data_IF_646344646830
#
_entry.id   IF_646344646830
#
_cell.length_a   1.000
_cell.length_b   1.000
_cell.length_c   1.000
_cell.angle_alpha   90.00
_cell.angle_beta   90.00
_cell.angle_gamma   90.00
#
_symmetry.space_group_name_H-M   'P 1'
#
loop_
_entity.id
_entity.type
_entity.pdbx_description
1 polymer ?
#
# COMPACT_ATOMS: atom_id res chain seq x y z
N UNK A 1 -27.96 39.15 -11.70
CA UNK A 1 -27.77 37.40 -11.84
C UNK A 1 -26.22 37.08 -12.59
N UNK A 2 -25.78 38.16 -13.24
CA UNK A 2 -24.82 37.15 -14.39
C UNK A 2 -23.36 37.61 -13.64
N UNK A 3 -23.22 38.29 -12.55
CA UNK A 3 -21.87 38.17 -11.40
C UNK A 3 -22.03 37.08 -10.44
N UNK A 4 -22.84 36.82 -10.01
CA UNK A 4 -23.07 35.63 -9.00
C UNK A 4 -22.46 34.21 -9.48
N UNK A 5 -22.31 34.16 -10.74
CA UNK A 5 -22.29 32.84 -11.64
C UNK A 5 -20.51 32.49 -11.85
N UNK A 6 -20.00 34.15 -12.36
CA UNK A 6 -18.31 34.00 -12.32
C UNK A 6 -17.31 33.97 -11.03
N UNK A 7 -18.35 34.10 -9.76
CA UNK A 7 -17.49 33.31 -8.70
C UNK A 7 -17.41 32.20 -8.01
N UNK A 8 -18.47 31.61 -8.26
CA UNK A 8 -18.84 30.20 -8.34
C UNK A 8 -17.70 29.18 -9.29
N UNK A 9 -17.75 29.67 -10.47
CA UNK A 9 -16.60 29.14 -11.36
C UNK A 9 -15.34 29.39 -11.12
N UNK A 10 -15.01 30.24 -10.22
CA UNK A 10 -13.51 30.60 -9.82
C UNK A 10 -12.76 29.97 -8.96
N UNK A 11 -13.84 29.32 -7.89
CA UNK A 11 -13.77 28.94 -6.13
C UNK A 11 -13.54 27.32 -6.99
N UNK A 12 -14.15 26.47 -8.35
CA UNK A 12 -14.16 26.09 -8.50
C UNK A 12 -12.98 25.11 -9.29
N UNK A 13 -12.15 26.16 -9.81
CA UNK A 13 -10.75 26.05 -10.68
C UNK A 13 -9.66 26.47 -9.55
N UNK A 14 -9.97 26.81 -8.57
CA UNK A 14 -8.91 27.09 -7.51
C UNK A 14 -8.63 25.58 -6.62
N UNK A 15 -9.69 25.13 -6.14
CA UNK A 15 -9.92 23.66 -5.73
C UNK A 15 -9.46 22.57 -6.49
N UNK A 16 -9.33 22.59 -7.60
CA UNK A 16 -8.81 21.39 -8.62
C UNK A 16 -7.03 21.59 -8.71
N UNK A 17 -6.52 23.03 -8.58
CA UNK A 17 -5.14 23.68 -8.73
C UNK A 17 -4.54 23.23 -7.48
N UNK A 18 -4.96 22.88 -6.36
CA UNK A 18 -4.73 22.61 -5.09
C UNK A 18 -4.35 21.13 -5.10
N UNK A 19 -5.04 20.20 -5.19
CA UNK A 19 -5.15 18.95 -5.60
C UNK A 19 -4.13 18.51 -6.21
N UNK A 20 -3.81 19.00 -7.61
CA UNK A 20 -2.61 18.70 -8.42
C UNK A 20 -1.24 18.75 -7.67
N UNK A 21 -1.10 20.19 -7.08
CA UNK A 21 -0.25 20.34 -6.48
C UNK A 21 0.44 19.09 -5.40
N UNK A 22 -0.53 18.53 -4.79
CA UNK A 22 0.11 17.27 -3.85
C UNK A 22 0.41 16.70 -4.17
N UNK A 23 0.16 15.82 -4.97
CA UNK A 23 0.48 14.67 -6.00
C UNK A 23 1.43 15.04 -6.87
N UNK A 24 2.22 15.89 -7.14
CA UNK A 24 3.38 16.46 -8.24
C UNK A 24 4.85 15.88 -7.36
N UNK A 25 5.49 15.05 -8.13
CA UNK A 25 6.89 14.27 -7.77
C UNK A 25 6.24 12.70 -6.49
N UNK A 26 5.24 12.31 -6.83
CA UNK A 26 5.33 11.01 -6.63
C UNK A 26 5.01 9.77 -7.39
N UNK A 27 4.53 10.39 -8.38
CA UNK A 27 4.56 9.12 -10.13
C UNK A 27 5.94 9.32 -10.40
N UNK A 28 5.47 8.07 -10.60
CA UNK A 28 7.24 7.44 -11.29
C UNK A 28 6.65 6.54 -12.50
N UNK A 29 6.26 5.86 -13.06
CA UNK A 29 5.69 5.89 -13.88
C UNK A 29 3.92 5.11 -14.72
N UNK A 30 3.74 5.45 -15.79
CA UNK A 30 2.17 4.83 -15.96
C UNK A 30 2.54 3.07 -16.67
N UNK A 31 2.08 2.34 -16.20
CA UNK A 31 1.49 1.29 -16.58
C UNK A 31 0.90 0.48 -17.88
N UNK A 32 -0.23 2.06 -18.42
CA UNK A 32 -1.17 1.69 -18.82
C UNK A 32 -2.56 1.45 -18.30
N UNK A 33 -3.38 1.42 -19.41
CA UNK A 33 -4.90 1.41 -18.90
C UNK A 33 -5.59 -0.04 -18.53
N UNK A 34 -6.17 -0.15 -17.52
CA UNK A 34 -7.12 -1.23 -17.19
C UNK A 34 -8.53 -0.75 -17.24
N UNK A 35 -9.78 -0.81 -17.82
CA UNK A 35 -11.02 -0.81 -17.60
C UNK A 35 -11.22 0.51 -17.64
N UNK A 36 -10.73 1.37 -18.40
CA UNK A 36 -10.50 3.06 -18.91
C UNK A 36 -9.86 3.76 -17.44
N UNK A 37 -9.23 3.02 -16.53
CA UNK A 37 -8.54 3.66 -15.45
C UNK A 37 -6.89 3.79 -15.74
N UNK A 38 -6.04 4.48 -15.73
CA UNK A 38 -5.01 4.92 -15.86
C UNK A 38 -4.24 4.10 -14.68
N UNK A 39 -3.47 3.64 -15.00
CA UNK A 39 -2.57 2.69 -13.51
C UNK A 39 -0.74 3.15 -13.83
N UNK A 40 -0.62 4.06 -12.78
CA UNK A 40 0.28 4.55 -12.07
C UNK A 40 1.04 3.50 -10.86
N UNK A 41 2.45 3.46 -11.15
CA UNK A 41 3.25 2.98 -10.01
C UNK A 41 4.09 4.57 -9.52
N UNK A 42 3.51 4.60 -8.63
CA UNK A 42 3.97 5.78 -7.51
C UNK A 42 5.40 5.63 -6.39
N UNK A 43 5.79 6.70 -6.34
CA UNK A 43 6.67 6.49 -4.96
C UNK A 43 6.30 6.43 -3.46
N UNK A 44 5.52 5.25 -2.91
CA UNK A 44 4.87 5.17 -2.21
C UNK A 44 5.81 5.44 -1.02
N UNK A 45 6.61 5.93 -0.82
CA UNK A 45 7.24 6.30 0.26
C UNK A 45 7.31 8.17 0.05
N UNK A 46 7.40 8.37 -0.76
CA UNK A 46 7.01 9.77 -0.98
C UNK A 46 5.48 10.21 -0.89
N UNK A 47 4.28 9.08 -0.69
CA UNK A 47 3.08 9.05 -0.26
C UNK A 47 2.59 8.99 0.73
N UNK A 48 3.69 8.55 1.53
CA UNK A 48 3.15 7.94 3.82
C UNK A 48 4.17 9.50 3.62
N UNK A 49 5.04 10.34 2.97
CA UNK A 49 5.61 11.11 3.92
C UNK A 49 4.46 12.56 3.56
N UNK A 50 4.50 12.59 1.93
CA UNK A 50 3.66 13.92 2.40
C UNK A 50 2.15 14.09 1.72
N UNK A 51 1.84 13.05 2.27
CA UNK A 51 -0.10 12.60 1.45
C UNK A 51 -0.71 11.80 3.06
N UNK A 52 -0.28 10.99 2.63
CA UNK A 52 -0.98 10.07 3.72
C UNK A 52 0.09 8.95 4.05
N UNK A 53 0.34 9.11 5.31
CA UNK A 53 1.16 8.08 6.46
C UNK A 53 0.96 6.85 6.46
N UNK A 54 -0.60 6.24 6.27
CA UNK A 54 -0.93 4.54 6.21
C UNK A 54 -1.17 3.97 4.79
N UNK A 55 -0.27 5.18 3.83
CA UNK A 55 -0.61 4.54 2.28
C UNK A 55 0.32 3.46 2.12
N UNK A 56 -0.51 1.58 1.65
CA UNK A 56 -0.27 0.50 2.02
C UNK A 56 -0.61 0.08 0.34
N UNK A 57 0.46 -0.79 -0.29
CA UNK A 57 0.10 -1.66 -1.77
C UNK A 57 -0.36 -0.73 -2.58
N UNK A 58 -1.45 0.10 -2.44
CA UNK A 58 -2.33 0.87 -3.71
C UNK A 58 -3.47 1.63 -3.02
N UNK A 59 -3.84 2.06 -4.47
CA UNK A 59 -5.25 2.97 -3.57
C UNK A 59 -5.81 3.31 -4.96
N UNK A 60 -7.51 3.74 -4.69
CA UNK A 60 -8.47 4.57 -5.72
C UNK A 60 -9.09 5.46 -4.94
N UNK A 61 -9.51 6.38 -5.88
CA UNK A 61 -10.22 7.41 -5.45
C UNK A 61 -11.28 7.99 -5.29
N UNK A 62 -12.08 6.42 -5.00
CA UNK A 62 -13.43 6.26 -3.99
C UNK A 62 -12.51 5.83 -2.21
N UNK A 63 -11.63 5.39 -2.10
CA UNK A 63 -10.98 5.28 -1.05
C UNK A 63 -10.22 6.89 -0.76
N UNK A 64 -9.57 7.32 -1.13
CA UNK A 64 -8.18 8.11 -1.20
C UNK A 64 -8.81 9.70 -1.97
N UNK A 65 -9.56 10.30 -1.26
CA UNK A 65 -10.11 11.50 -2.03
C UNK A 65 -8.76 12.51 -2.23
N UNK A 66 -7.33 12.04 -2.23
CA UNK A 66 -6.10 12.75 -2.92
C UNK A 66 -5.63 12.10 -4.16
N UNK A 67 -6.24 10.51 -4.73
CA UNK A 67 -5.88 9.93 -5.71
C UNK A 67 -6.80 10.39 -6.86
N UNK A 68 -6.30 10.87 -7.79
CA UNK A 68 -6.57 11.75 -9.46
C UNK A 68 -7.64 10.44 -9.88
N UNK A 69 -9.32 11.33 -9.91
CA UNK A 69 -10.16 10.63 -10.57
C UNK A 69 -10.06 9.91 -12.00
N UNK A 70 -9.85 8.34 -12.10
CA UNK A 70 -9.76 7.89 -12.77
C UNK A 70 -8.41 7.16 -13.01
N UNK A 71 -7.82 7.23 -12.14
CA UNK A 71 -6.16 6.68 -11.96
C UNK A 71 -6.65 5.36 -10.60
N UNK A 72 -5.64 4.47 -10.57
CA UNK A 72 -5.44 3.40 -9.64
C UNK A 72 -3.36 3.78 -9.46
N UNK A 73 -3.53 4.00 -8.49
CA UNK A 73 -2.18 3.98 -7.75
C UNK A 73 -1.53 2.16 -6.99
N UNK A 74 -0.32 2.56 -7.52
CA UNK A 74 0.71 0.72 -6.97
C UNK A 74 1.75 1.46 -6.56
N UNK A 75 1.70 1.18 -5.38
CA UNK A 75 3.14 1.31 -4.55
C UNK A 75 4.20 0.97 -5.03
N UNK A 76 5.65 1.59 -5.36
CA UNK A 76 6.55 0.81 -6.28
C UNK A 76 7.49 0.18 -4.99
N UNK A 77 7.23 -0.27 -3.73
CA UNK A 77 7.98 -1.25 -2.68
C UNK A 77 7.21 -2.04 -2.75
N UNK A 78 6.02 -2.78 -2.94
CA UNK A 78 5.81 -3.89 -3.49
C UNK A 78 5.78 -4.73 -4.23
N UNK A 79 6.11 -6.32 -4.45
CA UNK A 79 6.89 -6.55 -5.42
C UNK A 79 6.05 -7.27 -6.59
N UNK A 80 6.59 -7.93 -7.76
CA UNK A 80 5.78 -8.06 -9.10
C UNK A 80 4.63 -9.28 -8.52
N UNK A 81 4.66 -9.99 -8.01
CA UNK A 81 3.45 -10.72 -7.58
C UNK A 81 2.59 -9.98 -6.48
N UNK A 82 2.42 -8.85 -5.87
CA UNK A 82 1.85 -8.23 -5.28
C UNK A 82 0.98 -7.53 -6.22
N UNK A 83 2.01 -6.66 -7.11
CA UNK A 83 1.20 -5.21 -8.18
C UNK A 83 0.02 -6.48 -8.91
N UNK A 84 0.00 -7.70 -9.17
CA UNK A 84 -1.40 -7.72 -9.84
C UNK A 84 -2.32 -8.20 -8.75
N UNK A 85 -2.29 -8.78 -7.79
CA UNK A 85 -2.93 -8.64 -6.51
C UNK A 85 -3.60 -7.88 -6.20
N UNK A 86 -3.18 -6.70 -5.99
CA UNK A 86 -2.83 -5.23 -5.33
C UNK A 86 -4.07 -4.31 -6.48
N UNK A 87 -3.81 -4.68 -7.85
CA UNK A 87 -4.46 -3.93 -9.01
C UNK A 87 -5.69 -4.21 -9.20
N UNK A 88 -5.71 -5.40 -9.09
CA UNK A 88 -7.18 -6.71 -8.91
C UNK A 88 -8.13 -6.18 -7.73
N UNK A 89 -7.60 -5.97 -6.43
CA UNK A 89 -8.04 -5.24 -5.34
C UNK A 89 -8.81 -3.97 -5.47
N UNK A 90 -7.81 -3.21 -6.27
CA UNK A 90 -8.06 -1.66 -6.16
C UNK A 90 -9.00 -1.69 -7.49
N UNK A 91 -9.19 -2.08 -8.11
CA UNK A 91 -9.96 -2.43 -9.20
C UNK A 91 -11.55 -2.25 -8.86
N UNK A 92 -11.55 -3.95 -8.07
CA UNK A 92 -12.73 -4.79 -7.53
C UNK A 92 -13.07 -3.56 -6.96
N UNK A 93 -12.72 -3.30 -5.13
CA UNK A 93 -12.70 -2.16 -4.23
C UNK A 93 -13.71 -0.95 -4.86
N UNK A 94 -12.61 -0.10 -5.80
CA UNK A 94 -13.61 0.68 -6.66
C UNK A 94 -14.66 0.84 -7.16
N UNK A 95 -14.94 -0.16 -7.98
CA UNK A 95 -16.14 -0.99 -8.54
C UNK A 95 -17.66 -0.66 -7.71
N UNK A 96 -16.95 -1.85 -6.48
CA UNK A 96 -17.77 -2.43 -5.55
C UNK A 96 -18.56 -0.74 -5.20
N UNK A 97 -17.58 0.01 -4.95
CA UNK A 97 -17.91 1.51 -4.02
C UNK A 97 -18.64 2.42 -4.98
N UNK A 98 -18.00 2.63 -6.33
CA UNK A 98 -18.84 3.64 -7.53
C UNK A 98 -20.35 3.00 -7.94
N UNK A 99 -20.10 1.64 -8.41
CA UNK A 99 -21.08 0.98 -8.63
C UNK A 99 -22.61 1.27 -8.14
N UNK A 100 -21.81 0.31 -6.83
CA UNK A 100 -23.39 -0.08 -5.59
C UNK A 100 -23.54 0.39 -4.55
N UNK A 101 -22.72 1.93 -4.34
CA UNK A 101 -22.27 2.43 -3.26
C UNK A 101 -22.10 1.86 -1.72
N UNK A 102 -21.42 0.86 -1.95
CA UNK A 102 -21.11 -0.22 -0.86
C UNK A 102 -19.63 1.18 0.18
N UNK A 103 -19.82 0.52 1.24
CA UNK A 103 -18.95 1.47 2.67
C UNK A 103 -17.52 0.91 1.96
N UNK A 104 -16.64 1.45 2.65
CA UNK A 104 -14.97 1.07 2.09
C UNK A 104 -15.42 -0.21 2.91
N UNK A 105 -15.46 -0.36 3.91
CA UNK A 105 -14.81 -1.74 4.51
C UNK A 105 -15.56 -2.78 4.05
N UNK A 106 -16.52 -2.86 3.56
CA UNK A 106 -17.64 -4.15 2.74
C UNK A 106 -17.11 -3.90 1.46
N UNK A 107 -16.73 -3.41 0.78
CA UNK A 107 -15.75 -3.54 -0.75
C UNK A 107 -14.53 -4.22 -0.28
N UNK A 108 -13.67 -3.52 0.78
CA UNK A 108 -12.12 -3.99 0.90
C UNK A 108 -12.64 -5.71 1.18
N UNK A 109 -13.44 -5.81 2.19
CA UNK A 109 -13.15 -7.54 2.39
C UNK A 109 -13.91 -8.15 1.43
N UNK A 110 -14.73 -7.86 0.31
CA UNK A 110 -14.83 -8.29 -0.80
C UNK A 110 -13.75 -8.26 -1.97
N UNK A 111 -12.88 -7.65 -2.05
CA UNK A 111 -11.58 -7.66 -2.75
C UNK A 111 -11.01 -8.41 -2.01
N UNK A 112 -10.64 -8.65 -0.68
CA UNK A 112 -9.63 -9.46 0.10
C UNK A 112 -9.97 -11.02 -0.28
N UNK A 113 -11.61 -11.38 -0.59
CA UNK A 113 -12.25 -12.42 -0.73
C UNK A 113 -11.88 -12.71 -2.25
N UNK A 114 -11.67 -11.99 -3.63
CA UNK A 114 -11.18 -11.83 -4.86
C UNK A 114 -9.74 -12.40 -4.90
N UNK A 115 -9.22 -11.41 -3.95
CA UNK A 115 -7.71 -11.25 -4.22
C UNK A 115 -6.94 -13.11 -3.61
N UNK A 116 -7.81 -13.31 -2.45
CA UNK A 116 -7.66 -14.45 -1.95
C UNK A 116 -8.15 -15.78 -2.80
N UNK A 117 -9.33 -15.81 -4.08
CA UNK A 117 -9.70 -16.55 -4.85
C UNK A 117 -8.17 -16.66 -5.66
N UNK A 118 -7.75 -15.63 -6.02
CA UNK A 118 -6.76 -15.60 -7.29
C UNK A 118 -5.21 -16.10 -6.47
N UNK A 119 -5.38 -15.71 -5.71
CA UNK A 119 -3.49 -16.37 -5.10
C UNK A 119 -3.87 -18.34 -4.62
N UNK A 120 -5.35 -18.46 -4.36
CA UNK A 120 -5.39 -20.05 -4.59
C UNK A 120 -5.18 -20.77 -5.72
N UNK A 121 -5.64 -20.04 -6.84
CA UNK A 121 -5.72 -20.62 -7.94
C UNK A 121 -4.22 -21.15 -8.35
N UNK A 122 -3.98 -21.73 -8.87
CA UNK A 122 -2.35 -22.86 -8.79
C UNK A 122 -1.74 -22.06 -10.12
N UNK A 123 -1.76 -20.81 -10.01
CA UNK A 123 -0.70 -20.14 -11.26
C UNK A 123 0.35 -19.21 -10.58
N UNK A 124 1.81 -19.50 -11.55
CA UNK A 124 2.89 -19.55 -10.71
C UNK A 124 2.75 -17.67 -10.47
N UNK A 125 3.49 -17.84 -9.38
CA UNK A 125 3.56 -16.21 -8.97
C UNK A 125 4.02 -15.68 -10.42
N UNK A 126 4.11 -14.18 -10.42
CA UNK A 126 4.49 -13.35 -11.41
C UNK A 126 3.67 -13.21 -13.08
N UNK A 127 3.03 -14.48 -13.06
CA UNK A 127 1.84 -15.01 -14.05
C UNK A 127 0.42 -14.52 -13.76
N UNK A 128 0.01 -14.16 -12.41
CA UNK A 128 -1.14 -13.95 -12.03
C UNK A 128 -1.68 -13.16 -13.19
N UNK A 129 -0.67 -12.51 -13.57
CA UNK A 129 -1.09 -10.75 -14.05
C UNK A 129 -2.69 -11.44 -14.90
N UNK A 130 -2.25 -11.92 -16.13
CA UNK A 130 -3.99 -12.09 -17.19
C UNK A 130 -4.28 -12.80 -16.43
N UNK A 131 -5.08 -13.47 -16.06
CA UNK A 131 -5.41 -14.10 -15.31
C UNK A 131 -6.57 -13.29 -14.13
N UNK A 132 -5.68 -12.79 -13.39
CA UNK A 132 -5.91 -11.34 -12.48
C UNK A 132 -6.85 -10.79 -13.16
N UNK A 133 -6.61 -10.03 -14.08
CA UNK A 133 -7.23 -8.93 -15.08
C UNK A 133 -8.16 -9.67 -15.75
N UNK A 134 -8.87 -10.93 -16.12
CA UNK A 134 -9.57 -11.66 -16.61
C UNK A 134 -10.23 -11.83 -15.50
N UNK A 135 -10.22 -12.17 -14.49
CA UNK A 135 -11.03 -12.43 -12.94
C UNK A 135 -11.91 -11.27 -12.44
N UNK A 136 -10.83 -9.82 -12.71
CA UNK A 136 -11.57 -8.87 -12.21
C UNK A 136 -12.73 -8.02 -13.22
N UNK A 137 -12.73 -8.72 -14.60
CA UNK A 137 -13.60 -8.66 -15.79
C UNK A 137 -14.75 -8.98 -15.93
N UNK A 138 -14.61 -10.58 -15.78
CA UNK A 138 -15.48 -11.58 -15.41
C UNK A 138 -16.08 -11.63 -14.03
N UNK A 139 -15.99 -10.97 -13.35
CA UNK A 139 -16.53 -11.73 -11.85
C UNK A 139 -17.86 -10.82 -11.42
N UNK A 140 -18.81 -11.87 -11.10
CA UNK A 140 -20.27 -11.92 -10.86
C UNK A 140 -19.72 -11.29 -8.95
N UNK A 141 -20.40 -10.03 -8.99
CA UNK A 141 -19.92 -9.20 -7.58
C UNK A 141 -21.08 -9.80 -6.96
N UNK A 142 -22.55 -10.41 -7.76
CA UNK A 142 -23.40 -10.75 -6.98
C UNK A 142 -23.54 -11.88 -5.76
N UNK A 143 -22.28 -12.51 -5.72
CA UNK A 143 -22.22 -13.98 -4.89
C UNK A 143 -20.83 -14.12 -4.30
N UNK A 144 -20.09 -12.83 -4.04
CA UNK A 144 -18.96 -12.54 -2.96
C UNK A 144 -19.34 -12.83 -1.63
N UNK A 145 -19.18 -13.79 -1.24
CA UNK A 145 -19.94 -14.04 0.12
C UNK A 145 -18.27 -13.24 1.34
N UNK A 146 -18.39 -12.84 2.21
CA UNK A 146 -17.72 -12.55 3.64
C UNK A 146 -16.69 -13.29 3.52
N UNK A 147 -15.51 -12.46 4.15
CA UNK A 147 -14.26 -13.67 4.19
C UNK A 147 -14.82 -14.26 5.71
N UNK A 148 -15.26 -15.33 5.89
CA UNK A 148 -15.37 -16.55 7.16
C UNK A 148 -13.65 -16.45 7.74
N UNK A 149 -13.81 -15.94 9.02
CA UNK A 149 -12.43 -16.24 10.07
C UNK A 149 -11.56 -17.34 10.04
N UNK A 150 -10.33 -16.92 9.71
CA UNK A 150 -9.48 -17.97 9.76
C UNK A 150 -9.09 -18.84 10.81
N UNK A 151 -8.96 -20.11 10.84
CA UNK A 151 -9.14 -21.64 12.02
C UNK A 151 -7.62 -21.44 12.40
N UNK A 152 -7.65 -21.46 13.43
CA UNK A 152 -6.67 -21.57 14.42
C UNK A 152 -5.38 -22.63 14.21
N UNK A 153 -5.18 -23.51 13.04
CA UNK A 153 -4.67 -24.43 13.17
C UNK A 153 -3.47 -24.39 12.35
N UNK A 154 -3.30 -23.16 11.67
CA UNK A 154 -2.48 -22.78 10.34
C UNK A 154 -0.89 -23.22 10.62
N UNK A 155 -0.23 -24.10 9.86
CA UNK A 155 0.72 -24.23 9.75
C UNK A 155 2.10 -23.05 9.67
N UNK A 156 2.64 -22.84 10.64
CA UNK A 156 3.51 -21.32 10.11
C UNK A 156 4.65 -21.45 9.63
N UNK A 157 5.17 -22.70 9.71
CA UNK A 157 6.35 -23.33 9.85
C UNK A 157 7.11 -22.92 8.48
N UNK A 158 6.60 -22.72 7.39
CA UNK A 158 6.82 -22.53 5.77
C UNK A 158 7.19 -20.77 5.51
N UNK A 159 7.04 -19.90 6.85
CA UNK A 159 6.82 -18.49 6.08
C UNK A 159 7.97 -17.67 6.18
N UNK A 160 8.88 -18.22 7.38
CA UNK A 160 9.97 -17.92 7.85
C UNK A 160 11.20 -17.61 6.75
N UNK A 161 11.90 -16.81 6.63
CA UNK A 161 12.53 -16.61 5.55
C UNK A 161 14.28 -16.08 6.09
N UNK A 162 14.13 -14.91 6.53
CA UNK A 162 15.33 -14.49 7.17
C UNK A 162 15.07 -13.94 8.74
N UNK A 163 16.18 -14.34 9.81
CA UNK A 163 15.62 -13.93 10.89
C UNK A 163 16.92 -12.39 11.38
N UNK A 164 16.32 -11.59 11.08
CA UNK A 164 17.14 -10.15 11.54
C UNK A 164 17.80 -9.51 12.84
N UNK A 165 17.79 -10.65 14.02
CA UNK A 165 18.23 -10.51 15.24
C UNK A 165 16.68 -10.61 16.35
N UNK A 166 16.93 -9.75 17.02
CA UNK A 166 16.24 -9.03 17.98
C UNK A 166 16.34 -7.64 18.70
N UNK A 167 15.69 -6.83 18.78
CA UNK A 167 15.42 -5.81 19.48
C UNK A 167 14.75 -5.42 20.42
N UNK A 168 14.68 -5.04 21.70
CA UNK A 168 14.29 -4.72 23.06
C UNK A 168 13.28 -6.14 23.32
N UNK A 169 14.48 -7.24 23.21
CA UNK A 169 14.18 -8.56 23.44
C UNK A 169 13.12 -8.73 22.44
N UNK A 170 12.51 -8.75 21.29
CA UNK A 170 11.56 -9.32 21.13
C UNK A 170 12.42 -9.80 18.97
N UNK A 171 12.35 -10.76 18.78
CA UNK A 171 12.59 -11.39 18.06
C UNK A 171 12.26 -10.46 16.73
N UNK A 172 12.81 -10.44 15.53
CA UNK A 172 12.53 -10.14 14.36
C UNK A 172 13.12 -10.49 13.14
N UNK A 173 11.89 -11.27 12.45
CA UNK A 173 12.15 -11.83 11.25
C UNK A 173 11.40 -11.33 9.54
N UNK A 174 12.26 -11.39 8.45
CA UNK A 174 11.27 -11.39 7.54
C UNK A 174 10.95 -12.46 7.24
N UNK A 175 9.34 -12.72 6.46
CA UNK A 175 8.68 -13.07 6.26
C UNK A 175 8.14 -13.91 4.96
N UNK A 176 7.51 -14.53 4.79
CA UNK A 176 6.99 -14.65 3.21
C UNK A 176 5.72 -14.31 2.93
N UNK A 177 5.58 -13.14 3.31
CA UNK A 177 3.65 -12.18 3.30
C UNK A 177 2.99 -12.79 2.35
N UNK A 178 3.60 -12.56 1.14
CA UNK A 178 2.93 -13.76 0.13
C UNK A 178 2.16 -15.02 0.32
N UNK A 179 2.67 -15.95 1.42
CA UNK A 179 2.61 -16.98 1.94
C UNK A 179 1.59 -16.82 3.55
N UNK A 180 1.70 -15.74 4.22
CA UNK A 180 1.07 -15.48 4.87
C UNK A 180 -0.38 -14.94 4.65
N UNK A 181 -0.49 -13.79 3.64
CA UNK A 181 -1.56 -13.45 2.52
C UNK A 181 -2.27 -14.72 2.12
N UNK A 182 -1.79 -15.66 1.63
CA UNK A 182 -2.66 -16.52 1.20
C UNK A 182 -3.14 -17.83 2.00
N UNK A 183 -2.69 -17.72 3.07
CA UNK A 183 -2.47 -19.39 4.05
C UNK A 183 -3.29 -18.85 5.29
N UNK A 184 -2.79 -17.12 6.05
CA UNK A 184 -3.44 -16.69 7.35
C UNK A 184 -3.86 -15.78 7.35
N UNK A 185 -3.83 -14.61 7.25
CA UNK A 185 -4.38 -13.80 7.07
C UNK A 185 -4.39 -12.60 5.64
N UNK A 186 -5.73 -12.32 4.52
CA UNK A 186 -5.56 -12.03 3.84
C UNK A 186 -5.01 -10.73 3.49
N UNK A 187 -5.59 -9.61 4.74
CA UNK A 187 -4.95 -8.12 4.61
C UNK A 187 -3.62 -8.39 5.86
N UNK A 188 -2.95 -8.67 5.76
CA UNK A 188 -1.73 -8.70 5.95
C UNK A 188 -0.75 -7.77 5.66
N UNK A 189 -0.22 -6.84 6.29
CA UNK A 189 0.36 -5.31 5.86
C UNK A 189 1.44 -5.92 5.98
N UNK A 190 2.78 -4.51 5.52
CA UNK A 190 4.09 -4.46 5.33
C UNK A 190 5.04 -5.35 6.56
N UNK A 191 4.14 -5.34 7.67
CA UNK A 191 4.92 -6.08 9.03
C UNK A 191 3.19 -6.26 9.72
N UNK A 192 3.83 -7.03 11.13
CA UNK A 192 3.07 -7.18 12.47
C UNK A 192 3.58 -8.11 13.34
N UNK A 193 3.30 -7.65 14.84
CA UNK A 193 3.73 -8.10 15.74
C UNK A 193 2.72 -9.03 16.52
N UNK A 194 3.33 -9.64 17.86
CA UNK A 194 2.68 -10.24 18.17
C UNK A 194 1.19 -10.23 18.95
N UNK A 195 0.85 -8.77 19.30
CA UNK A 195 -0.09 -8.07 20.41
C UNK A 195 -1.41 -8.05 18.74
N UNK A 196 -0.74 -7.30 17.84
CA UNK A 196 -2.06 -7.17 16.83
C UNK A 196 -2.51 -7.93 16.02
N UNK A 197 -1.71 -9.11 15.95
CA UNK A 197 -1.93 -10.36 14.84
C UNK A 197 -1.81 -11.70 16.20
N UNK A 198 -2.93 -12.54 16.16
CA UNK A 198 -2.97 -13.30 17.16
C UNK A 198 -2.10 -14.68 17.02
N UNK A 199 -2.06 -14.60 15.35
CA UNK A 199 -0.76 -16.24 14.55
C UNK A 199 0.59 -15.51 14.63
N UNK A 200 0.94 -14.29 15.22
CA UNK A 200 2.36 -14.24 15.53
C UNK A 200 2.66 -14.50 16.47
N UNK A 201 3.92 -15.29 16.83
CA UNK A 201 3.98 -16.19 17.77
C UNK A 201 4.89 -15.39 18.83
N UNK A 202 4.04 -15.33 20.07
CA UNK A 202 5.20 -14.38 21.37
C UNK A 202 6.12 -13.60 21.27
N UNK A 203 6.33 -12.26 21.70
CA UNK A 203 7.80 -11.55 21.49
C UNK A 203 8.49 -11.99 19.90
N UNK A 204 7.31 -11.52 18.77
CA UNK A 204 7.49 -11.60 17.70
C UNK A 204 7.18 -10.45 16.74
N UNK A 205 7.84 -10.18 15.71
CA UNK A 205 7.77 -8.92 14.63
C UNK A 205 8.09 -9.61 13.46
N UNK A 206 7.02 -9.90 12.23
CA UNK A 206 7.13 -10.45 11.44
C UNK A 206 7.40 -8.85 10.01
N UNK A 207 8.07 -9.20 9.00
CA UNK A 207 8.42 -8.20 7.90
C UNK A 207 8.24 -8.95 6.80
N UNK A 208 7.22 -8.09 5.72
CA UNK A 208 6.89 -8.96 5.04
C UNK A 208 8.24 -8.82 4.12
N UNK A 209 8.63 -9.94 3.69
CA UNK A 209 9.85 -10.27 2.24
C UNK A 209 9.23 -9.49 0.95
N UNK A 210 8.35 -9.82 0.75
CA UNK A 210 7.60 -9.24 -1.15
C UNK A 210 7.53 -7.58 -0.78
N UNK A 211 8.01 -6.61 0.47
CA UNK A 211 8.10 -5.29 0.60
C UNK A 211 9.26 -4.99 0.46
N UNK A 212 9.95 -4.02 -0.12
CA UNK A 212 11.20 -3.30 -0.69
C UNK A 212 12.21 -3.25 0.58
N UNK A 213 13.10 -3.83 0.85
CA UNK A 213 14.08 -3.30 2.02
C UNK A 213 14.46 -2.14 2.46
N UNK A 214 14.19 -1.08 1.42
CA UNK A 214 13.97 0.66 1.99
C UNK A 214 13.01 0.67 3.50
N UNK A 215 11.94 -0.26 3.41
CA UNK A 215 10.59 0.07 4.30
C UNK A 215 10.89 -0.75 5.31
N UNK A 216 12.35 -2.08 5.46
CA UNK A 216 12.26 -2.82 6.48
C UNK A 216 12.26 -2.30 8.11
N UNK A 217 13.12 -0.76 8.16
CA UNK A 217 13.62 0.02 9.38
C UNK A 217 12.30 0.44 9.79
N UNK A 218 11.89 0.67 8.78
CA UNK A 218 10.35 2.00 9.23
C UNK A 218 9.34 0.81 9.84
N UNK A 219 9.35 -0.12 9.21
CA UNK A 219 8.28 -1.09 9.49
C UNK A 219 8.58 -1.49 11.18
N UNK A 220 9.95 -2.00 11.35
CA UNK A 220 10.41 -2.57 12.39
C UNK A 220 9.97 -1.81 13.36
N UNK A 221 10.76 -0.15 13.35
CA UNK A 221 10.41 0.67 14.58
C UNK A 221 8.82 1.18 14.70
N UNK A 222 7.87 1.22 13.73
CA UNK A 222 6.44 1.11 13.69
C UNK A 222 5.60 -0.12 14.80
N UNK A 223 6.17 -1.32 14.22
CA UNK A 223 6.00 -2.40 14.93
C UNK A 223 6.15 -2.56 16.67
N UNK A 224 7.61 -2.12 17.00
CA UNK A 224 8.15 -1.75 17.98
C UNK A 224 7.43 -1.10 19.14
N UNK A 225 6.92 0.23 18.28
CA UNK A 225 6.60 1.13 19.02
C UNK A 225 4.72 0.80 19.24
N UNK A 226 4.44 0.33 18.28
CA UNK A 226 3.06 0.17 18.20
C UNK A 226 3.05 -1.01 19.65
N UNK A 227 3.37 -1.83 19.77
CA UNK A 227 3.55 -3.36 20.36
C UNK A 227 3.53 -2.80 21.78
N UNK A 228 4.61 -1.73 21.99
CA UNK A 228 5.01 -0.94 23.64
C UNK A 228 3.66 -0.29 23.96
N UNK A 229 2.98 -0.07 23.05
CA UNK A 229 1.82 0.94 23.09
C UNK A 229 0.68 0.68 23.84
N UNK A 230 0.45 -0.77 23.15
CA UNK A 230 -0.84 -2.25 23.19
C UNK A 230 -0.34 -2.63 24.65
N UNK A 231 0.84 -3.12 24.90
CA UNK A 231 1.43 -3.91 26.01
C UNK A 231 1.06 -2.58 27.23
N UNK A 232 1.29 -1.62 27.24
CA UNK A 232 1.07 -0.08 28.17
C UNK A 232 -0.75 -0.25 28.03
N UNK A 233 -1.34 -0.92 27.61
CA UNK A 233 -2.82 -0.50 27.62
C UNK A 233 -3.72 0.43 26.26
N UNK A 234 -3.58 0.86 25.17
CA UNK A 234 -3.67 1.57 24.14
C UNK A 234 -4.58 0.53 23.77
N UNK A 235 -5.40 0.69 22.89
CA UNK A 235 -6.49 0.08 21.52
C UNK A 235 -5.26 0.21 20.43
N UNK A 236 -5.50 -0.88 19.32
CA UNK A 236 -4.76 -1.47 18.32
C UNK A 236 -4.69 0.13 17.57
N UNK A 237 -6.12 0.69 17.18
CA UNK A 237 -6.57 1.61 16.88
C UNK A 237 -5.66 3.06 17.05
N UNK A 238 -5.41 3.35 18.54
CA UNK A 238 -4.85 4.41 18.88
C UNK A 238 -3.17 3.94 18.65
N UNK A 239 -2.75 2.79 19.00
CA UNK A 239 -1.31 2.23 19.12
C UNK A 239 -0.40 2.53 17.73
N UNK A 240 -1.53 1.75 16.56
CA UNK A 240 -1.28 2.11 15.28
C UNK A 240 -0.76 3.81 15.09
N UNK A 241 -1.57 4.48 15.15
CA UNK A 241 -1.93 5.70 14.56
C UNK A 241 -0.71 6.39 15.43
N UNK A 242 -0.59 6.35 16.67
CA UNK A 242 0.68 7.36 17.58
C UNK A 242 2.18 6.49 17.12
N UNK A 243 2.39 5.16 16.31
CA UNK A 243 3.71 4.27 15.81
C UNK A 243 4.00 4.72 14.55
N UNK A 244 2.83 5.04 13.61
CA UNK A 244 2.74 5.73 12.38
C UNK A 244 3.35 7.18 12.46
N UNK A 245 3.28 8.24 13.43
CA UNK A 245 3.67 9.43 13.71
C UNK A 245 5.26 9.33 13.82
N UNK A 246 5.70 8.66 14.81
CA UNK A 246 7.10 8.08 15.09
C UNK A 246 7.82 8.03 13.43
N UNK A 247 7.20 6.81 12.65
CA UNK A 247 7.51 6.52 11.32
C UNK A 247 7.98 7.78 10.34
N UNK A 248 6.64 8.61 10.33
CA UNK A 248 7.25 10.02 9.82
C UNK A 248 8.31 10.87 10.48
N UNK A 249 8.58 10.80 11.50
CA UNK A 249 9.70 11.86 11.80
C UNK A 249 11.10 11.17 11.18
N UNK A 250 11.37 9.39 11.47
CA UNK A 250 12.34 8.68 10.93
C UNK A 250 12.13 9.02 9.46
N UNK A 251 10.99 8.94 8.81
CA UNK A 251 11.24 9.21 7.03
C UNK A 251 11.89 10.18 6.60
N UNK A 252 10.92 11.34 7.64
CA UNK A 252 11.72 12.95 7.14
C UNK A 252 13.38 13.18 7.91
N UNK A 253 14.14 12.71 8.81
CA UNK A 253 15.08 12.63 9.08
C UNK A 253 16.20 12.07 7.95
N UNK A 254 15.95 10.60 7.84
CA UNK A 254 16.11 9.79 6.59
C UNK A 254 16.82 10.98 4.94
N UNK A 255 15.17 11.60 4.88
CA UNK A 255 15.37 12.06 3.56
C UNK A 255 16.58 13.64 3.71
N UNK A 256 16.34 14.31 5.10
CA UNK A 256 17.13 15.18 5.61
C UNK A 256 18.49 14.96 5.56
N UNK A 257 18.86 13.47 5.93
CA UNK A 257 20.44 13.53 5.86
C UNK A 257 20.84 12.24 4.07
N UNK A 258 20.25 12.15 3.32
CA UNK A 258 20.49 11.68 2.01
C UNK A 258 20.42 13.45 1.46
N UNK A 259 19.61 14.23 1.46
CA UNK A 259 20.18 15.48 0.71
C UNK A 259 21.51 16.19 1.63
N UNK A 260 21.61 16.27 2.45
CA UNK A 260 23.17 16.46 3.05
C UNK A 260 24.06 15.69 2.67
N UNK A 261 24.32 14.06 2.55
CA UNK A 261 25.01 13.69 1.16
C UNK A 261 25.36 13.93 0.35
N UNK A 262 24.29 14.36 -0.81
CA UNK A 262 24.12 14.42 -2.17
C UNK A 262 24.59 16.09 -2.20
N UNK A 263 24.21 16.91 -1.56
CA UNK A 263 24.76 17.95 -2.03
C UNK A 263 26.03 18.69 -1.74
N UNK A 264 27.06 17.92 -1.46
CA UNK A 264 28.36 17.27 -1.14
C UNK A 264 29.07 17.03 -2.25
N UNK A 265 28.19 15.67 -3.06
CA UNK A 265 29.01 15.18 -4.14
C UNK A 265 28.65 15.86 -5.51
N UNK A 266 27.55 16.54 -6.14
CA UNK A 266 26.70 17.36 -7.37
C UNK A 266 27.66 18.52 -7.64
N UNK A 267 28.47 19.09 -8.80
CA UNK A 267 28.83 19.95 -9.50
C UNK A 267 27.86 20.70 -9.80
N UNK A 268 27.06 21.94 -9.36
CA UNK A 268 26.17 22.67 -9.99
C UNK A 268 25.52 22.55 -11.73
N UNK A 269 26.12 21.57 -12.35
CA UNK A 269 25.93 21.31 -13.61
C UNK A 269 24.62 19.97 -13.91
N UNK A 270 24.85 19.13 -12.75
CA UNK A 270 23.95 17.60 -13.57
C UNK A 270 23.17 18.04 -12.98
N UNK A 271 21.99 18.08 -14.00
CA UNK A 271 20.71 18.29 -14.05
C UNK A 271 19.96 16.91 -13.41
N UNK A 272 19.82 16.54 -12.36
CA UNK A 272 19.05 15.12 -12.51
C UNK A 272 17.92 15.45 -13.19
N UNK A 273 18.08 14.27 -14.41
CA UNK A 273 17.05 14.03 -15.32
C UNK A 273 16.52 12.48 -14.26
N UNK A 274 15.03 13.51 -13.69
CA UNK A 274 13.78 12.76 -13.49
C UNK A 274 13.36 12.03 -14.63
N UNK A 275 13.91 10.54 -14.97
CA UNK A 275 13.11 9.80 -16.29
C UNK A 275 12.40 9.83 -16.43
N UNK A 276 11.56 10.46 -17.09
CA UNK A 276 10.76 10.37 -18.11
C UNK A 276 10.85 9.57 -19.33
N UNK A 277 10.80 8.14 -19.50
CA UNK A 277 11.53 7.44 -20.76
C UNK A 277 10.22 7.81 -21.53
N UNK A 278 10.71 8.67 -22.77
CA UNK A 278 10.15 9.08 -23.63
C UNK A 278 9.38 7.99 -24.18
N UNK A 279 8.38 7.78 -24.69
CA UNK A 279 7.65 6.56 -25.69
C UNK A 279 7.92 6.88 -26.41
N UNK A 280 8.81 7.53 -27.34
CA UNK A 280 8.81 7.67 -28.82
C UNK A 280 10.01 7.01 -29.44
N UNK A 281 11.14 6.42 -28.14
CA UNK A 281 12.55 6.05 -28.81
C UNK A 281 12.03 4.39 -28.73
N UNK A 282 12.37 4.23 -30.06
CA UNK A 282 11.97 2.88 -30.68
C UNK A 282 13.68 2.20 -31.36
#
# INVERSE_FOLDING_TARGET
MKKLILVLFISFIIISCKSHKLVDGVYRYNTGKVQNYDIWIVDGNQVRLKIFSSFLYGGNEQRYPFNPKGEIWIDNAISCEEYYLTLAHELNERHLMAKFGWKYITAHDSSLSLEQTIRHSNQERCRAHEASLKKVSATDYSNIKEIKGISDSIQIQNIYRIPMGSREGIAIWIVDGYMVRKNIYPDFGFSGNDLSYHFIPSKEIWIDGQVSCDETEFSIATELKERKLIEGGKSYDDAYSDAIDITLKLREEMMKKAKSHFSIAIPDSVTMYAGTIDPDEK
#
